data_IF_208241205532
#
_entry.id   IF_208241205532
#
_cell.length_a   1.000
_cell.length_b   1.000
_cell.length_c   1.000
_cell.angle_alpha   90.00
_cell.angle_beta   90.00
_cell.angle_gamma   90.00
#
_symmetry.space_group_name_H-M   'P 1'
#
loop_
_entity.id
_entity.type
_entity.pdbx_description
1 polymer ?
#
# COMPACT_ATOMS: atom_id res chain seq x y z
N UNK A 1 -10.57 -4.90 0.45
CA UNK A 1 -9.30 -6.45 0.38
C UNK A 1 -8.65 -6.15 -0.25
N UNK A 2 -7.53 -6.48 -0.41
CA UNK A 2 -6.53 -6.47 -0.87
C UNK A 2 -6.25 -8.21 -1.25
N UNK A 3 -5.89 -8.43 -2.48
CA UNK A 3 -5.45 -9.95 -2.85
C UNK A 3 -4.19 -9.98 -4.03
N UNK A 4 -3.42 -10.40 -3.47
CA UNK A 4 -1.97 -10.65 -4.95
C UNK A 4 -2.88 -12.27 -5.46
N UNK A 5 -2.58 -11.91 -6.75
CA UNK A 5 -3.19 -13.05 -7.70
C UNK A 5 -1.97 -13.83 -8.31
N UNK A 6 -0.57 -12.74 -8.25
CA UNK A 6 0.63 -13.18 -9.19
C UNK A 6 1.63 -12.48 -8.72
N UNK A 7 2.73 -13.25 -8.64
CA UNK A 7 3.63 -12.42 -7.76
C UNK A 7 5.19 -13.17 -9.04
N UNK A 8 6.02 -12.07 -9.07
CA UNK A 8 7.54 -12.47 -9.78
C UNK A 8 8.75 -11.97 -8.72
N UNK A 9 9.38 -12.44 -7.94
CA UNK A 9 11.03 -11.89 -7.38
C UNK A 9 11.36 -11.17 -9.09
N UNK A 10 11.80 -10.33 -8.16
CA UNK A 10 13.03 -9.58 -9.70
C UNK A 10 14.19 -9.31 -8.77
N UNK A 11 14.26 -8.77 -7.93
CA UNK A 11 15.69 -8.41 -6.86
C UNK A 11 15.17 -8.30 -5.40
N UNK A 12 16.47 -7.53 -5.08
CA UNK A 12 16.44 -7.30 -3.53
C UNK A 12 16.91 -5.38 -3.57
N UNK A 13 16.48 -4.46 -3.04
CA UNK A 13 16.31 -3.18 -2.80
C UNK A 13 16.46 -2.61 -1.85
N UNK A 14 17.65 -2.34 -0.92
CA UNK A 14 17.54 -1.77 0.25
C UNK A 14 17.20 -2.76 1.64
N UNK A 15 17.29 -4.05 1.19
CA UNK A 15 17.10 -4.80 1.82
C UNK A 15 16.06 -5.85 1.81
N UNK A 16 14.48 -5.12 1.24
CA UNK A 16 13.52 -5.29 0.84
C UNK A 16 13.48 -6.28 -0.62
N UNK A 17 12.20 -7.13 -0.84
CA UNK A 17 12.24 -8.08 -1.88
C UNK A 17 11.58 -7.06 -2.97
N UNK A 18 11.90 -6.64 -4.50
CA UNK A 18 10.99 -6.06 -5.22
C UNK A 18 10.54 -7.47 -6.42
N UNK A 19 9.75 -7.34 -6.13
CA UNK A 19 8.35 -7.90 -6.86
C UNK A 19 7.55 -7.12 -8.26
N UNK A 20 7.22 -7.87 -9.24
CA UNK A 20 6.15 -7.59 -10.12
C UNK A 20 4.73 -8.69 -9.76
N UNK A 21 3.66 -7.75 -9.15
CA UNK A 21 3.00 -8.30 -9.09
C UNK A 21 1.38 -8.23 -9.37
N UNK A 22 0.29 -9.20 -9.50
CA UNK A 22 -0.64 -8.78 -10.03
C UNK A 22 -1.86 -8.97 -8.57
N UNK A 23 -2.44 -7.96 -8.55
CA UNK A 23 -3.26 -7.86 -7.50
C UNK A 23 -4.67 -7.49 -8.31
N UNK A 24 -5.48 -7.65 -6.93
CA UNK A 24 -6.60 -7.52 -7.02
C UNK A 24 -7.58 -6.76 -5.81
N UNK A 25 -8.06 -5.64 -5.78
CA UNK A 25 -8.51 -4.77 -4.43
C UNK A 25 -10.13 -4.06 -5.02
N UNK A 26 -10.71 -4.30 -3.82
CA UNK A 26 -12.35 -4.21 -3.61
C UNK A 26 -12.54 -2.40 -4.40
N UNK A 27 -11.33 -1.30 -3.80
CA UNK A 27 -11.49 0.10 -4.33
C UNK A 27 -9.93 0.17 -4.35
N UNK A 28 -10.42 1.12 -5.38
CA UNK A 28 -8.34 1.87 -6.13
C UNK A 28 -8.25 2.62 -4.88
N UNK A 29 -8.96 2.75 -3.32
CA UNK A 29 -8.69 3.49 -2.30
C UNK A 29 -7.52 2.36 -1.52
N UNK A 30 -7.37 1.35 -1.93
CA UNK A 30 -6.99 0.04 -1.20
C UNK A 30 -5.30 -0.52 -2.34
N UNK A 31 -5.25 0.54 -3.26
CA UNK A 31 -3.84 -0.09 -3.97
C UNK A 31 -2.30 0.32 -2.92
N UNK A 32 -1.67 -0.68 -3.10
CA UNK A 32 -0.72 -0.16 -2.38
C UNK A 32 0.21 1.47 -2.50
N UNK A 33 1.00 1.89 -1.86
CA UNK A 33 2.06 2.93 -2.49
C UNK A 33 3.04 1.71 -2.81
N UNK A 34 4.27 3.22 -3.29
CA UNK A 34 5.08 2.40 -3.65
C UNK A 34 6.02 1.48 -2.78
N UNK A 35 5.72 1.97 -1.50
CA UNK A 35 6.67 0.70 -0.27
C UNK A 35 6.18 -0.63 -0.57
N UNK A 36 5.03 -0.93 -1.50
CA UNK A 36 4.53 -1.94 -2.13
C UNK A 36 3.63 -2.81 -0.62
N UNK A 37 3.62 -4.22 -0.59
CA UNK A 37 2.68 -4.96 0.39
C UNK A 37 3.42 -6.06 1.24
N UNK A 38 3.56 -5.67 2.23
CA UNK A 38 3.65 -6.49 3.18
C UNK A 38 5.31 -6.77 3.25
N UNK A 39 6.25 -5.62 3.03
CA UNK A 39 7.31 -5.03 3.44
C UNK A 39 8.44 -5.85 1.86
N UNK A 40 7.03 -6.10 0.96
CA UNK A 40 7.87 -6.01 -0.58
C UNK A 40 7.97 -4.52 -1.31
N UNK A 41 8.55 -4.12 -1.76
CA UNK A 41 8.61 -3.22 -2.91
C UNK A 41 8.08 -3.28 -4.27
N UNK A 42 6.89 -2.56 -4.84
CA UNK A 42 6.34 -3.02 -6.31
C UNK A 42 7.39 -2.52 -7.39
N UNK A 43 7.79 -3.54 -8.47
CA UNK A 43 8.24 -3.16 -9.60
C UNK A 43 7.45 -2.35 -10.78
N UNK A 44 7.73 -1.54 -11.00
CA UNK A 44 7.18 -1.06 -12.10
C UNK A 44 6.45 -2.10 -13.42
N UNK A 45 5.55 -2.12 -13.85
CA UNK A 45 5.12 -3.34 -14.99
C UNK A 45 4.00 -4.27 -13.21
N UNK A 46 3.40 -3.65 -12.32
CA UNK A 46 2.79 -4.61 -11.67
C UNK A 46 1.43 -3.57 -11.76
N UNK A 47 0.65 -4.79 -11.89
CA UNK A 47 -1.15 -4.74 -11.97
C UNK A 47 -1.92 -4.73 -11.18
N UNK A 48 -3.24 -4.21 -11.27
CA UNK A 48 -4.29 -4.16 -10.34
C UNK A 48 -5.53 -4.24 -11.14
N UNK A 49 -6.51 -5.03 -10.46
CA UNK A 49 -7.84 -5.02 -10.88
C UNK A 49 -8.68 -4.23 -9.84
N UNK A 50 -9.74 -3.21 -10.24
CA UNK A 50 -10.59 -3.03 -9.08
C UNK A 50 -11.47 -3.62 -9.19
N UNK A 51 -12.36 -4.55 -7.93
CA UNK A 51 -13.39 -5.57 -8.37
C UNK A 51 -14.80 -4.48 -8.63
N UNK A 52 -15.21 -3.22 -7.52
CA UNK A 52 -16.19 -2.83 -7.82
C UNK A 52 -16.58 -2.09 -9.12
N UNK A 53 -15.64 -1.23 -9.66
CA UNK A 53 -15.69 -0.90 -10.75
C UNK A 53 -15.46 -1.55 -11.96
N UNK A 54 -14.22 -2.41 -11.83
CA UNK A 54 -14.29 -3.30 -13.25
C UNK A 54 -12.61 -2.59 -13.56
N UNK A 55 -12.00 -1.05 -12.89
CA UNK A 55 -11.43 -0.95 -13.67
C UNK A 55 -9.58 -1.88 -13.98
N UNK A 56 -9.47 -1.34 -14.22
CA UNK A 56 -7.56 -1.77 -14.66
C UNK A 56 -6.40 -0.64 -14.14
N UNK A 57 -5.08 -1.31 -13.37
CA UNK A 57 -4.39 -0.11 -13.08
C UNK A 57 -3.13 -1.00 -13.53
N UNK A 58 -2.01 0.09 -14.10
CA UNK A 58 -0.90 -0.33 -14.25
C UNK A 58 0.53 0.47 -12.91
N UNK A 59 0.69 -0.36 -12.71
CA UNK A 59 2.09 0.80 -11.51
C UNK A 59 2.95 0.92 -12.46
N UNK A 60 3.12 2.54 -12.48
CA UNK A 60 4.31 3.37 -13.52
C UNK A 60 5.61 3.44 -13.24
N UNK A 61 6.85 3.82 -13.84
CA UNK A 61 7.75 4.11 -13.05
C UNK A 61 8.26 5.10 -11.97
N UNK A 62 7.20 5.50 -12.20
CA UNK A 62 6.95 6.85 -11.39
C UNK A 62 6.23 6.64 -9.84
N UNK A 63 6.27 5.63 -9.78
CA UNK A 63 5.73 5.14 -8.40
C UNK A 63 4.02 5.22 -7.99
N UNK A 64 3.54 5.45 -9.70
CA UNK A 64 1.64 5.97 -9.43
C UNK A 64 1.06 4.78 -10.21
N UNK A 65 -0.06 4.49 -9.58
CA UNK A 65 -1.40 3.70 -10.16
C UNK A 65 -1.57 4.65 -11.32
N UNK A 66 -1.85 4.02 -12.62
CA UNK A 66 -2.56 4.64 -13.61
C UNK A 66 -3.84 4.03 -14.45
N UNK A 67 -4.64 4.39 -14.15
CA UNK A 67 -6.17 3.95 -14.63
C UNK A 67 -5.81 3.54 -16.18
N UNK A 68 -5.75 2.37 -16.73
CA UNK A 68 -5.37 1.86 -17.80
C UNK A 68 -6.78 2.06 -19.11
N UNK A 69 -7.72 2.13 -18.22
CA UNK A 69 -9.36 2.37 -19.37
C UNK A 69 -9.07 4.24 -19.36
N UNK A 70 -8.76 5.20 -18.69
CA UNK A 70 -8.69 7.13 -18.33
C UNK A 70 -7.81 7.26 -18.76
N UNK A 71 -6.42 6.71 -18.87
CA UNK A 71 -5.01 7.11 -18.66
C UNK A 71 -5.00 8.13 -17.52
N UNK A 72 -6.24 8.38 -16.58
CA UNK A 72 -5.63 9.12 -15.06
C UNK A 72 -5.11 8.50 -14.02
N UNK A 73 -3.62 9.12 -13.90
CA UNK A 73 -3.06 8.85 -12.64
C UNK A 73 -3.60 8.81 -11.42
N UNK A 74 -3.50 7.85 -10.13
CA UNK A 74 -3.57 7.70 -8.97
C UNK A 74 -2.90 7.88 -8.40
N UNK A 75 -2.51 8.50 -7.08
CA UNK A 75 -1.98 8.50 -5.99
C UNK A 75 -2.54 7.79 -4.97
N UNK A 76 -1.79 6.23 -4.45
CA UNK A 76 -2.12 6.14 -2.82
C UNK A 76 -1.54 7.10 -1.85
N UNK A 77 -2.49 7.51 -0.70
CA UNK A 77 -1.99 8.02 -0.53
C UNK A 77 -1.75 7.09 1.22
N UNK A 78 -1.12 6.64 2.12
CA UNK A 78 -0.02 6.45 3.13
C UNK A 78 -1.42 6.44 4.09
N UNK A 79 -1.80 5.47 4.77
CA UNK A 79 -3.17 5.47 5.98
C UNK A 79 -2.50 6.34 6.93
N UNK A 80 -3.26 7.40 7.26
CA UNK A 80 -2.34 8.68 8.88
C UNK A 80 -1.73 7.45 9.52
N UNK A 81 -0.51 7.58 10.40
CA UNK A 81 0.38 7.33 11.39
C UNK A 81 -0.89 7.39 12.65
N UNK A 82 -0.92 6.27 13.45
CA UNK A 82 -1.83 6.36 14.69
C UNK A 82 -1.23 7.33 15.67
N UNK A 83 -2.49 8.19 16.15
CA UNK A 83 -2.28 8.50 16.86
C UNK A 83 -1.58 7.86 18.20
N UNK A 84 -0.57 9.01 18.76
CA UNK A 84 0.46 8.81 20.04
C UNK A 84 -1.20 8.42 20.98
N UNK A 85 -0.78 6.82 21.86
CA UNK A 85 -1.83 6.33 22.57
C UNK A 85 -1.42 7.82 24.25
N UNK A 86 -2.41 7.82 24.85
CA UNK A 86 -2.85 8.89 25.66
C UNK A 86 -2.06 8.65 26.75
N UNK A 87 -1.15 9.41 27.58
CA UNK A 87 -0.37 9.55 28.27
C UNK A 87 -1.06 9.16 29.56
N UNK A 88 -0.28 8.09 30.50
CA UNK A 88 -1.22 7.04 31.46
C UNK A 88 -1.25 8.64 32.62
N UNK A 89 -2.73 8.13 32.74
CA UNK A 89 -3.27 9.00 34.09
C UNK A 89 -2.04 9.12 35.17
N UNK A 90 -1.98 9.75 36.06
CA UNK A 90 -1.09 10.04 36.92
C UNK A 90 -2.04 9.47 37.85
N UNK A 91 -1.34 7.79 38.47
CA UNK A 91 -1.98 7.28 39.65
C UNK A 91 -1.87 8.21 40.69
N UNK A 92 -2.99 8.36 41.02
CA UNK A 92 -3.43 8.62 41.92
C UNK A 92 -3.05 8.47 43.46
N UNK A 93 -2.07 7.71 43.84
CA UNK A 93 -1.17 7.03 44.91
C UNK A 93 -0.21 7.85 45.17
N UNK A 94 0.21 8.68 44.41
CA UNK A 94 1.71 9.03 44.49
C UNK A 94 1.60 10.29 45.45
N UNK A 95 0.50 11.17 45.94
CA UNK A 95 0.26 11.93 46.70
C UNK A 95 0.31 12.01 48.18
N UNK A 96 1.00 10.91 48.38
CA UNK A 96 1.28 10.78 50.50
C UNK A 96 2.51 10.33 50.54
N UNK A 97 3.57 11.63 50.26
CA UNK A 97 4.52 11.23 51.18
C UNK A 97 4.54 12.85 51.91
#
# INVERSE_FOLDING_TARGET
MLVILKEKFVSFDEGLSVVIAELAVDSKTELPTESGIEGRKLSPASLAWEISTGEFYGFGSDGKWVNQTTGEPYEPTPAPEPEPEPDPEPDPESETE
#
